data_IF_262986991717
#
_entry.id   IF_262986991717
#
_cell.length_a   1.000
_cell.length_b   1.000
_cell.length_c   1.000
_cell.angle_alpha   90.00
_cell.angle_beta   90.00
_cell.angle_gamma   90.00
#
_symmetry.space_group_name_H-M   'P 1'
#
loop_
_entity.id
_entity.type
_entity.pdbx_description
1 polymer ?
#
# COMPACT_ATOMS: atom_id res chain seq x y z
N UNK A 1 40.18 31.90 -0.29
CA UNK A 1 39.49 30.66 -0.39
C UNK A 1 39.34 30.04 1.36
N UNK A 2 38.60 29.87 1.51
CA UNK A 2 38.17 29.15 2.99
C UNK A 2 37.61 28.26 2.59
N UNK A 3 38.37 26.62 2.78
CA UNK A 3 37.39 25.50 2.92
C UNK A 3 37.09 25.10 4.54
N UNK A 4 35.55 26.10 4.43
CA UNK A 4 34.55 25.82 6.04
C UNK A 4 34.58 23.80 6.04
N UNK A 5 35.37 23.34 6.72
CA UNK A 5 35.34 22.18 7.22
C UNK A 5 34.29 21.97 8.22
N UNK A 6 33.09 21.86 7.80
CA UNK A 6 31.70 22.09 8.94
C UNK A 6 31.86 20.11 9.18
N UNK A 7 32.99 20.13 10.55
CA UNK A 7 32.48 19.27 11.54
C UNK A 7 31.23 18.62 11.81
N UNK A 8 30.66 17.79 10.85
CA UNK A 8 29.27 17.43 11.52
C UNK A 8 29.53 16.80 12.74
N UNK A 9 28.89 17.15 13.58
CA UNK A 9 28.93 16.81 15.25
C UNK A 9 28.05 15.05 15.12
N UNK A 10 28.92 14.46 15.71
CA UNK A 10 27.68 13.06 16.11
C UNK A 10 26.41 12.85 16.53
N UNK A 11 25.82 14.54 17.21
CA UNK A 11 24.68 14.39 17.18
C UNK A 11 23.83 14.40 16.49
N UNK A 12 24.46 15.34 15.01
CA UNK A 12 23.59 15.57 13.95
C UNK A 12 23.68 14.00 12.93
N UNK A 13 24.92 13.53 13.29
CA UNK A 13 24.66 12.04 12.56
C UNK A 13 23.08 10.81 13.18
N UNK A 14 23.45 11.46 14.27
CA UNK A 14 21.85 10.99 15.01
C UNK A 14 21.14 10.99 14.95
N UNK A 15 20.72 12.47 14.87
CA UNK A 15 19.54 13.01 14.05
C UNK A 15 18.87 12.88 13.38
N UNK A 16 20.10 12.36 11.65
CA UNK A 16 19.68 12.28 10.60
C UNK A 16 19.15 10.66 10.43
N UNK A 17 19.84 9.65 11.19
CA UNK A 17 19.41 8.70 11.24
C UNK A 17 18.08 8.36 11.73
N UNK A 18 18.05 9.16 13.27
CA UNK A 18 16.65 8.73 13.77
C UNK A 18 15.30 9.25 12.70
N UNK A 19 15.55 10.65 11.74
CA UNK A 19 14.51 11.05 10.86
C UNK A 19 14.57 10.14 9.47
N UNK A 20 15.25 9.58 9.28
CA UNK A 20 15.79 8.55 8.45
C UNK A 20 14.42 7.14 8.93
N UNK A 21 14.62 6.91 10.05
CA UNK A 21 14.10 5.88 10.53
C UNK A 21 12.90 5.89 10.84
N UNK A 22 12.37 6.80 11.25
CA UNK A 22 10.92 7.76 11.20
C UNK A 22 10.27 7.37 10.27
N UNK A 23 10.79 8.03 9.42
CA UNK A 23 10.41 8.50 7.53
C UNK A 23 10.05 6.53 7.12
N UNK A 24 10.80 5.84 7.27
CA UNK A 24 10.80 4.16 7.00
C UNK A 24 9.48 3.67 7.98
N UNK A 25 9.58 3.70 8.91
CA UNK A 25 8.25 3.65 9.62
C UNK A 25 6.91 4.02 9.29
N UNK A 26 6.84 5.38 9.25
CA UNK A 26 5.76 6.04 8.55
C UNK A 26 5.00 5.20 7.15
N UNK A 27 6.45 5.01 6.75
CA UNK A 27 6.06 4.08 5.09
C UNK A 27 5.23 2.77 5.52
N UNK A 28 6.12 2.58 6.28
CA UNK A 28 5.78 0.67 6.60
C UNK A 28 4.28 0.56 7.14
N UNK A 29 3.87 1.57 8.02
CA UNK A 29 2.77 1.44 8.88
C UNK A 29 1.54 1.90 7.31
N UNK A 30 1.57 2.77 6.80
CA UNK A 30 0.72 2.94 5.41
C UNK A 30 0.57 1.94 4.54
N UNK A 31 1.44 1.16 4.13
CA UNK A 31 1.87 -0.06 3.05
C UNK A 31 1.22 -1.40 4.14
N UNK A 32 0.94 -1.45 5.95
CA UNK A 32 0.40 -2.40 6.31
C UNK A 32 -0.99 -1.90 6.59
N UNK A 33 -1.37 -0.65 6.51
CA UNK A 33 -2.63 -0.40 6.42
C UNK A 33 -3.43 -0.19 4.97
N UNK A 34 -2.87 -0.64 3.59
CA UNK A 34 -3.65 -0.50 2.41
C UNK A 34 -3.14 -2.26 2.49
N UNK A 35 -2.79 -2.92 2.97
CA UNK A 35 -2.86 -4.60 3.13
C UNK A 35 -4.14 -4.77 4.38
N UNK A 36 -4.29 -3.79 5.02
CA UNK A 36 -5.40 -4.22 6.43
C UNK A 36 -6.49 -4.26 5.56
N UNK A 37 -6.49 -3.27 4.23
CA UNK A 37 -8.15 -2.51 3.75
C UNK A 37 -8.24 -3.79 2.55
N UNK A 38 -7.27 -4.37 2.03
CA UNK A 38 -7.18 -5.36 1.15
C UNK A 38 -8.28 -6.50 1.61
N UNK A 39 -7.48 -6.63 3.20
CA UNK A 39 -7.83 -8.43 4.00
C UNK A 39 -9.09 -7.65 4.47
N UNK A 40 -9.97 -6.62 4.74
CA UNK A 40 -10.99 -6.22 5.14
C UNK A 40 -12.02 -6.63 3.79
N UNK A 41 -12.07 -6.00 2.89
CA UNK A 41 -12.40 -6.13 1.54
C UNK A 41 -12.58 -7.53 1.27
N UNK A 42 -11.78 -8.26 0.87
CA UNK A 42 -11.98 -9.79 0.69
C UNK A 42 -12.40 -10.27 1.56
N UNK A 43 -13.02 -9.74 2.84
CA UNK A 43 -13.57 -10.90 3.81
C UNK A 43 -15.01 -10.71 3.89
N UNK A 44 -14.92 -9.39 3.18
CA UNK A 44 -16.76 -8.36 2.70
C UNK A 44 -16.78 -8.83 1.60
N UNK A 45 -15.86 -9.64 0.76
CA UNK A 45 -16.28 -9.95 -0.44
C UNK A 45 -16.88 -11.53 -0.32
N UNK A 46 -16.05 -12.17 0.62
CA UNK A 46 -16.02 -13.67 0.32
C UNK A 46 -17.78 -14.15 1.04
N UNK A 47 -18.50 -12.95 2.62
CA UNK A 47 -19.64 -13.10 2.81
C UNK A 47 -20.68 -12.96 1.70
N UNK A 48 -20.46 -11.29 0.72
CA UNK A 48 -21.22 -11.14 -0.16
C UNK A 48 -21.49 -13.06 -1.42
N UNK A 49 -20.40 -13.67 -1.25
CA UNK A 49 -20.46 -14.55 -2.26
C UNK A 49 -21.45 -15.64 -1.33
N UNK A 50 -21.23 -15.72 0.01
CA UNK A 50 -22.08 -16.84 1.17
C UNK A 50 -23.64 -16.43 0.97
N UNK A 51 -23.90 -14.85 0.86
CA UNK A 51 -25.15 -14.43 0.77
C UNK A 51 -25.92 -14.91 -0.45
N UNK A 52 -24.91 -14.84 -2.12
CA UNK A 52 -25.15 -15.01 -3.05
C UNK A 52 -25.84 -17.10 -3.22
N UNK A 53 -24.91 -17.28 -2.48
CA UNK A 53 -25.23 -19.19 -2.45
C UNK A 53 -26.05 -19.47 -1.09
N UNK A 54 -26.23 -18.44 -0.39
CA UNK A 54 -27.79 -18.86 0.25
C UNK A 54 -29.11 -18.32 -0.61
N UNK A 55 -28.47 -17.17 -1.24
CA UNK A 55 -30.18 -17.07 -2.07
C UNK A 55 -30.46 -18.08 -3.49
N UNK A 56 -29.40 -18.49 -4.10
CA UNK A 56 -29.70 -19.34 -4.57
C UNK A 56 -30.14 -20.86 -4.68
N UNK A 57 -29.59 -21.31 -3.52
CA UNK A 57 -30.70 -22.31 -2.89
C UNK A 57 -32.50 -22.26 -2.04
N UNK A 58 -32.77 -20.22 -2.12
CA UNK A 58 -33.86 -20.09 -1.57
C UNK A 58 -34.34 -19.43 -2.96
N UNK A 59 -34.39 -19.26 -3.88
CA UNK A 59 -34.60 -18.16 -4.42
C UNK A 59 -35.93 -17.40 -4.96
N UNK A 60 -37.02 -18.00 -4.37
CA UNK A 60 -38.28 -17.04 -4.07
C UNK A 60 -38.34 -16.01 -3.57
N UNK A 61 -38.47 -14.95 -4.37
CA UNK A 61 -38.85 -13.05 -3.62
C UNK A 61 -37.47 -12.48 -3.45
N UNK A 62 -36.45 -12.96 -3.81
CA UNK A 62 -34.87 -12.83 -3.67
C UNK A 62 -34.37 -12.13 -4.34
N UNK A 63 -35.17 -11.59 -5.55
CA UNK A 63 -34.00 -11.09 -6.94
C UNK A 63 -33.89 -9.68 -6.59
N UNK A 64 -34.39 -9.03 -5.87
CA UNK A 64 -33.21 -7.65 -5.24
C UNK A 64 -32.39 -7.59 -4.66
N UNK A 65 -32.37 -8.60 -3.71
CA UNK A 65 -31.23 -8.89 -3.12
C UNK A 65 -30.34 -9.68 -3.60
N UNK A 66 -30.35 -10.21 -4.58
CA UNK A 66 -29.64 -10.87 -5.36
C UNK A 66 -29.04 -9.99 -6.19
N UNK A 67 -29.72 -9.36 -6.53
CA UNK A 67 -29.13 -7.95 -7.60
C UNK A 67 -28.31 -6.87 -6.70
N UNK A 68 -28.44 -6.64 -5.57
CA UNK A 68 -27.77 -5.77 -4.49
C UNK A 68 -26.27 -6.68 -4.42
N UNK A 69 -25.99 -7.79 -4.30
CA UNK A 69 -25.04 -8.51 -4.00
C UNK A 69 -24.12 -8.35 -4.73
N UNK A 70 -24.79 -9.20 -6.07
CA UNK A 70 -23.98 -8.40 -7.43
C UNK A 70 -24.11 -7.87 -7.77
N UNK A 71 -23.81 -6.29 -7.43
CA UNK A 71 -23.35 -5.36 -7.49
C UNK A 71 -22.16 -4.73 -6.85
N UNK A 72 -22.41 -5.23 -5.34
CA UNK A 72 -21.56 -5.36 -4.18
C UNK A 72 -20.13 -6.14 -4.29
N UNK A 73 -20.25 -7.38 -4.85
CA UNK A 73 -19.34 -8.02 -5.66
C UNK A 73 -18.49 -7.35 -6.44
N UNK A 74 -19.14 -7.15 -7.76
CA UNK A 74 -17.94 -6.05 -9.02
C UNK A 74 -17.74 -5.09 -8.45
N UNK A 75 -18.27 -3.99 -7.46
CA UNK A 75 -17.52 -3.03 -6.39
C UNK A 75 -16.30 -3.66 -5.71
N UNK A 76 -16.81 -4.72 -5.00
CA UNK A 76 -15.64 -4.87 -4.03
C UNK A 76 -14.14 -5.69 -5.02
N UNK A 77 -14.45 -6.35 -5.97
CA UNK A 77 -13.39 -6.96 -6.96
C UNK A 77 -12.84 -5.50 -7.56
N UNK A 78 -13.41 -4.77 -8.35
CA UNK A 78 -12.65 -3.50 -8.64
C UNK A 78 -11.83 -2.78 -7.79
N UNK A 79 -12.76 -2.46 -6.46
CA UNK A 79 -11.46 -1.70 -5.33
C UNK A 79 -10.62 -2.20 -4.82
N UNK A 80 -10.73 -3.90 -4.84
CA UNK A 80 -9.56 -4.89 -4.44
C UNK A 80 -8.08 -4.40 -5.36
N UNK A 81 -8.31 -4.47 -6.68
CA UNK A 81 -8.15 -4.59 -8.05
C UNK A 81 -6.96 -3.33 -8.04
N UNK A 82 -8.37 -2.21 -7.73
CA UNK A 82 -7.24 -0.86 -7.51
C UNK A 82 -6.35 -0.43 -6.20
N UNK A 83 -6.63 -1.06 -5.25
CA UNK A 83 -5.64 -0.85 -4.09
C UNK A 83 -4.55 -1.97 -4.62
N UNK A 84 -4.63 -3.08 -4.85
CA UNK A 84 -3.39 -4.12 -4.94
C UNK A 84 -2.41 -2.87 -6.12
N UNK A 85 -3.23 -2.72 -7.44
CA UNK A 85 -2.27 -1.58 -8.03
C UNK A 85 -1.75 -1.15 -7.56
N UNK A 86 -2.42 0.15 -6.40
CA UNK A 86 -1.50 1.09 -6.19
C UNK A 86 -0.77 0.68 -5.16
N UNK A 87 -0.71 -0.42 -4.48
CA UNK A 87 0.24 -0.60 -3.28
C UNK A 87 1.54 -0.87 -4.25
N UNK A 88 1.10 -1.88 -5.77
CA UNK A 88 2.43 -2.28 -6.56
C UNK A 88 3.12 -1.48 -6.75
N UNK A 89 2.30 0.01 -7.26
CA UNK A 89 3.05 0.99 -7.82
C UNK A 89 3.94 1.92 -6.89
N UNK A 90 3.32 2.11 -5.72
CA UNK A 90 4.09 2.69 -4.43
C UNK A 90 5.14 1.99 -4.41
N UNK A 91 5.56 0.64 -4.23
CA UNK A 91 6.72 -0.34 -4.27
C UNK A 91 7.57 -0.14 -5.49
N UNK A 92 6.63 -0.02 -6.72
CA UNK A 92 7.84 -0.16 -7.92
C UNK A 92 8.54 1.21 -8.00
N UNK A 93 7.55 2.53 -7.59
CA UNK A 93 8.31 3.92 -7.08
C UNK A 93 9.04 4.50 -6.28
N UNK A 94 9.25 3.65 -5.18
CA UNK A 94 10.49 3.44 -4.04
C UNK A 94 11.56 2.64 -4.50
N UNK A 95 11.43 1.71 -5.03
CA UNK A 95 12.38 0.62 -5.77
C UNK A 95 12.99 1.49 -6.80
N UNK A 96 12.51 2.38 -7.66
CA UNK A 96 13.10 3.41 -8.85
C UNK A 96 13.91 4.24 -7.93
N UNK A 97 13.31 5.04 -7.23
CA UNK A 97 13.74 6.00 -6.41
C UNK A 97 15.35 5.65 -5.70
N UNK A 98 15.49 4.44 -4.78
CA UNK A 98 16.46 3.86 -4.24
C UNK A 98 17.39 3.59 -5.63
N UNK A 99 17.15 2.81 -6.31
CA UNK A 99 18.06 2.41 -7.36
C UNK A 99 18.65 3.86 -8.38
N UNK A 100 17.92 5.27 -8.48
CA UNK A 100 18.22 6.37 -8.56
C UNK A 100 19.21 7.02 -7.86
N UNK A 101 19.21 6.43 -6.52
CA UNK A 101 20.21 7.48 -5.40
C UNK A 101 21.71 6.83 -5.15
N UNK A 102 21.10 4.97 -5.64
CA UNK A 102 22.34 4.24 -5.83
C UNK A 102 23.41 4.52 -7.05
N UNK A 103 22.82 4.58 -8.03
CA UNK A 103 23.35 5.11 -9.43
C UNK A 103 23.83 6.50 -9.21
N UNK A 104 23.37 7.28 -9.10
CA UNK A 104 24.32 8.89 -8.72
C UNK A 104 25.28 9.00 -7.77
N UNK A 105 25.11 8.06 -6.30
CA UNK A 105 26.58 7.87 -5.49
C UNK A 105 27.74 7.35 -5.95
N UNK A 106 27.06 6.15 -7.32
CA UNK A 106 28.34 5.38 -7.82
C UNK A 106 29.14 6.64 -9.22
N UNK A 107 28.62 7.92 -9.88
CA UNK A 107 28.57 8.52 -10.93
C UNK A 107 29.50 9.68 -10.33
N UNK A 108 29.43 9.80 -8.85
CA UNK A 108 30.50 11.00 -7.85
C UNK A 108 32.08 10.20 -8.01
N UNK A 109 31.66 9.02 -7.80
CA UNK A 109 32.95 8.20 -7.88
C UNK A 109 34.39 8.08 -8.93
N UNK A 110 34.04 8.76 -10.02
CA UNK A 110 34.84 8.76 -11.39
C UNK A 110 35.14 9.98 -11.63
#
# INVERSE_FOLDING_TARGET
MDRQTHSETVMDIFLLGLKTWLAEIQWLTRSLMGRFEISRLEKELEREYGILGRIAEAPRGRQSEKELSLKQVAFLNEEIATLKTELANDREMRMKKVRTQAAEHQGEEL
#
